data_IF_445809772351
#
_entry.id   IF_445809772351
#
_cell.length_a   1.000
_cell.length_b   1.000
_cell.length_c   1.000
_cell.angle_alpha   90.00
_cell.angle_beta   90.00
_cell.angle_gamma   90.00
#
_symmetry.space_group_name_H-M   'P 1'
#
loop_
_entity.id
_entity.type
_entity.pdbx_description
1 polymer ?
#
# COMPACT_ATOMS: atom_id res chain seq x y z
N UNK A 1 5.53 7.63 -20.95
CA UNK A 1 7.25 7.66 -21.39
C UNK A 1 7.41 6.84 -22.80
N UNK A 2 8.00 7.46 -23.62
CA UNK A 2 8.04 6.16 -25.31
C UNK A 2 8.89 5.29 -24.48
N UNK A 3 8.32 4.27 -25.64
CA UNK A 3 9.36 2.69 -25.50
C UNK A 3 9.67 2.62 -26.69
N UNK A 4 11.49 2.44 -27.02
CA UNK A 4 11.33 2.31 -28.05
C UNK A 4 11.00 0.70 -28.59
N UNK A 5 10.95 -0.11 -27.87
CA UNK A 5 10.23 -1.59 -28.48
C UNK A 5 9.20 -1.62 -28.79
N UNK A 6 7.98 -0.75 -27.72
CA UNK A 6 6.35 -0.51 -28.03
C UNK A 6 6.15 0.53 -29.48
N UNK A 7 7.26 1.38 -29.98
CA UNK A 7 7.18 2.09 -30.57
C UNK A 7 6.28 3.18 -30.40
N UNK A 8 5.91 3.40 -29.21
CA UNK A 8 4.74 4.08 -28.48
C UNK A 8 4.85 4.75 -27.23
N UNK A 9 3.97 5.68 -26.82
CA UNK A 9 4.21 5.76 -25.99
C UNK A 9 3.43 4.94 -24.71
N UNK A 10 4.43 4.79 -23.80
CA UNK A 10 3.53 3.93 -22.54
C UNK A 10 2.81 4.35 -21.21
N UNK A 11 1.65 3.76 -20.89
CA UNK A 11 1.80 4.60 -19.27
C UNK A 11 3.07 4.05 -18.63
N UNK A 12 3.41 4.38 -17.32
CA UNK A 12 4.76 4.34 -16.13
C UNK A 12 3.60 4.64 -15.04
N UNK A 13 3.55 3.39 -14.02
CA UNK A 13 3.37 3.74 -12.66
C UNK A 13 4.68 4.27 -12.35
N UNK A 14 4.80 5.59 -11.77
CA UNK A 14 6.14 5.70 -10.50
C UNK A 14 5.76 5.99 -9.24
N UNK A 15 6.80 5.01 -8.45
CA UNK A 15 6.96 5.11 -6.72
C UNK A 15 8.01 6.15 -6.48
N UNK A 16 7.89 7.53 -6.37
CA UNK A 16 9.14 7.97 -5.47
C UNK A 16 9.00 8.67 -4.10
N UNK A 17 9.97 8.39 -3.56
CA UNK A 17 10.86 8.55 -2.04
C UNK A 17 11.78 9.50 -1.81
N UNK A 18 11.78 10.29 -1.05
CA UNK A 18 12.79 11.18 -0.70
C UNK A 18 13.36 10.97 0.64
N UNK A 19 13.39 9.78 1.13
CA UNK A 19 13.98 8.68 1.71
C UNK A 19 15.93 8.81 1.62
N UNK A 20 16.69 7.65 2.30
CA UNK A 20 17.94 7.84 2.65
C UNK A 20 18.64 7.04 1.06
N UNK A 21 17.57 6.41 0.42
CA UNK A 21 18.58 5.80 -0.60
C UNK A 21 18.59 4.44 -0.27
N UNK A 22 19.51 3.57 -1.07
CA UNK A 22 20.24 2.30 -0.79
C UNK A 22 21.26 2.39 -1.72
N UNK A 23 22.56 1.81 -0.85
CA UNK A 23 23.83 1.82 -1.00
C UNK A 23 24.09 0.34 -2.03
N UNK A 24 24.47 -0.08 -2.55
CA UNK A 24 25.16 -1.17 -3.73
C UNK A 24 24.79 -2.53 -2.93
N UNK A 25 25.01 -2.67 -1.89
CA UNK A 25 24.78 -3.85 -1.04
C UNK A 25 23.35 -3.75 -0.62
N UNK A 26 22.67 -2.58 -0.31
CA UNK A 26 21.33 -2.66 0.12
C UNK A 26 20.47 -3.32 -1.39
N UNK A 27 21.18 -2.23 -2.35
CA UNK A 27 20.07 -2.60 -3.66
C UNK A 27 19.98 -4.10 -4.09
N UNK A 28 21.45 -4.80 -4.25
CA UNK A 28 21.81 -6.22 -4.21
C UNK A 28 20.66 -7.10 -3.22
N UNK A 29 20.61 -6.54 -2.29
CA UNK A 29 19.10 -7.21 -1.39
C UNK A 29 18.17 -7.17 -1.76
N UNK A 30 17.64 -5.86 -1.80
CA UNK A 30 16.42 -5.80 -2.52
C UNK A 30 15.73 -6.19 -4.23
N UNK A 31 16.97 -6.91 -4.64
CA UNK A 31 16.42 -7.89 -5.67
C UNK A 31 17.40 -8.65 -5.97
N UNK A 32 17.85 -9.58 -4.59
CA UNK A 32 17.85 -10.68 -4.33
C UNK A 32 16.46 -11.49 -3.43
N UNK A 33 16.39 -12.70 -4.19
CA UNK A 33 15.43 -13.52 -3.22
C UNK A 33 15.91 -14.15 -2.11
N UNK A 34 15.05 -14.12 -1.06
CA UNK A 34 15.02 -14.63 0.36
C UNK A 34 15.83 -13.73 1.31
N UNK A 35 16.16 -12.38 0.99
CA UNK A 35 17.56 -11.69 1.76
C UNK A 35 16.74 -10.93 2.88
N UNK A 36 16.34 -11.25 4.28
CA UNK A 36 16.23 -10.55 5.53
C UNK A 36 17.77 -9.69 5.52
N UNK A 37 17.22 -8.28 5.74
CA UNK A 37 17.96 -7.67 6.48
C UNK A 37 19.38 -8.15 7.48
N UNK A 38 19.87 -7.06 7.77
CA UNK A 38 21.11 -7.89 8.89
C UNK A 38 19.81 -8.08 10.19
N UNK A 39 20.14 -9.16 11.22
CA UNK A 39 19.10 -9.06 12.09
C UNK A 39 18.82 -8.44 13.64
N UNK A 40 18.63 -7.26 12.73
CA UNK A 40 18.12 -6.04 13.82
C UNK A 40 16.32 -6.07 13.28
N UNK A 41 15.70 -7.26 14.44
CA UNK A 41 14.38 -7.01 14.47
C UNK A 41 14.09 -5.93 14.77
N UNK A 42 13.94 -4.42 13.96
CA UNK A 42 13.46 -3.32 14.35
C UNK A 42 11.88 -3.93 14.62
N UNK A 43 11.07 -3.62 15.48
CA UNK A 43 10.21 -3.58 15.86
C UNK A 43 9.38 -2.81 15.17
N UNK A 44 9.43 -1.80 14.75
CA UNK A 44 8.91 -1.12 14.19
C UNK A 44 8.85 -1.00 12.45
N UNK A 45 9.15 -1.98 11.63
CA UNK A 45 9.75 -1.78 10.23
C UNK A 45 8.57 -2.96 10.00
N UNK A 46 7.92 -2.25 8.59
CA UNK A 46 7.04 -3.47 8.00
C UNK A 46 7.48 -4.53 7.35
N UNK A 47 8.95 -4.20 7.21
CA UNK A 47 9.19 -5.24 5.80
C UNK A 47 9.86 -6.54 6.67
N UNK A 48 9.35 -7.27 6.50
CA UNK A 48 10.07 -8.49 7.37
C UNK A 48 10.27 -9.80 6.35
N UNK A 49 9.56 -10.02 5.05
CA UNK A 49 9.61 -11.03 4.21
C UNK A 49 10.51 -10.81 2.82
N UNK A 50 11.55 -10.06 2.70
CA UNK A 50 12.51 -9.67 1.83
C UNK A 50 11.88 -9.74 0.52
N UNK A 51 10.36 -10.02 -0.07
CA UNK A 51 9.90 -10.09 -1.20
C UNK A 51 9.16 -9.14 -1.88
N UNK A 52 8.77 -7.68 -1.16
CA UNK A 52 7.35 -7.56 -1.20
C UNK A 52 7.69 -6.00 -2.57
N UNK A 53 9.17 -6.35 -3.15
CA UNK A 53 8.84 -5.12 -4.25
C UNK A 53 8.64 -6.03 -5.47
N UNK A 54 9.74 -7.37 -5.12
CA UNK A 54 9.52 -8.10 -6.40
C UNK A 54 8.17 -8.75 -6.79
N UNK A 55 7.12 -8.86 -5.82
CA UNK A 55 5.96 -9.67 -5.62
C UNK A 55 4.97 -8.59 -6.29
N UNK A 56 4.99 -7.20 -5.48
CA UNK A 56 4.65 -5.95 -6.03
C UNK A 56 5.02 -5.49 -7.40
N UNK A 57 6.19 -4.89 -7.74
CA UNK A 57 6.07 -4.78 -9.25
C UNK A 57 5.70 -5.63 -9.98
N UNK A 58 6.04 -6.93 -10.22
CA UNK A 58 5.87 -7.76 -10.93
C UNK A 58 4.31 -8.48 -10.83
N UNK A 59 3.67 -7.78 -10.18
CA UNK A 59 2.46 -7.47 -10.34
C UNK A 59 1.44 -6.41 -11.29
N UNK A 60 2.45 -5.51 -11.11
CA UNK A 60 1.79 -4.04 -11.70
C UNK A 60 2.49 -4.03 -13.38
N UNK A 61 3.29 -5.20 -13.76
CA UNK A 61 4.00 -5.08 -14.84
C UNK A 61 5.23 -5.62 -15.26
N UNK A 62 5.20 -6.10 -16.69
CA UNK A 62 6.08 -6.60 -16.30
C UNK A 62 7.91 -6.28 -16.70
N UNK A 63 8.05 -5.07 -16.30
CA UNK A 63 9.64 -4.47 -16.24
C UNK A 63 9.33 -3.23 -15.21
N UNK A 64 10.39 -3.79 -14.20
CA UNK A 64 10.74 -2.18 -13.43
C UNK A 64 11.80 -2.09 -13.18
N UNK A 65 12.37 -0.83 -13.08
CA UNK A 65 13.32 0.12 -13.09
C UNK A 65 13.47 0.70 -11.91
N UNK A 66 14.41 0.62 -10.96
CA UNK A 66 14.84 1.27 -9.96
C UNK A 66 15.96 2.15 -9.93
N UNK A 67 16.04 3.63 -9.63
CA UNK A 67 17.04 4.51 -9.23
C UNK A 67 16.93 5.00 -8.02
N UNK A 68 18.14 4.81 -7.09
CA UNK A 68 18.26 5.11 -5.98
C UNK A 68 20.02 6.07 -5.37
N UNK A 69 19.67 7.09 -4.93
CA UNK A 69 20.61 7.63 -4.51
C UNK A 69 21.00 8.06 -3.12
N UNK A 70 22.14 7.91 -2.49
CA UNK A 70 22.51 8.39 -1.13
C UNK A 70 23.46 9.77 -1.54
N UNK A 71 23.50 9.98 0.26
CA UNK A 71 24.46 10.74 -0.20
C UNK A 71 25.94 11.16 -0.91
N UNK A 72 26.37 9.24 -0.99
CA UNK A 72 27.94 8.87 -1.51
C UNK A 72 27.35 8.19 -2.51
N UNK A 73 26.71 7.76 -2.88
CA UNK A 73 26.58 6.41 -4.39
C UNK A 73 25.01 6.56 -4.92
N UNK A 74 24.80 6.12 -6.01
CA UNK A 74 23.57 6.09 -6.99
C UNK A 74 23.98 4.77 -7.36
N UNK A 75 22.87 4.28 -6.78
CA UNK A 75 22.85 2.78 -8.08
C UNK A 75 21.13 2.92 -9.05
N UNK A 76 21.34 1.96 -10.06
CA UNK A 76 20.23 2.05 -11.19
C UNK A 76 20.20 0.28 -11.09
N UNK A 77 19.10 0.04 -10.89
CA UNK A 77 18.38 -1.51 -11.25
C UNK A 77 17.37 -1.95 -12.27
N UNK A 78 17.72 -2.82 -12.81
CA UNK A 78 16.51 -3.36 -13.64
C UNK A 78 16.08 -4.47 -13.64
N UNK A 79 14.43 -4.75 -13.05
CA UNK A 79 13.77 -6.31 -12.64
C UNK A 79 12.96 -6.27 -14.06
N UNK A 80 13.53 -6.71 -14.86
CA UNK A 80 12.55 -7.34 -17.01
C UNK A 80 12.32 -8.35 -16.70
N UNK A 81 11.19 -9.03 -17.22
CA UNK A 81 10.33 -10.14 -17.66
C UNK A 81 10.97 -10.30 -19.19
N UNK A 82 10.92 -8.75 -20.05
CA UNK A 82 11.46 -8.53 -21.22
C UNK A 82 12.71 -8.72 -22.01
N UNK A 83 13.30 -8.22 -20.87
CA UNK A 83 15.06 -8.44 -20.48
C UNK A 83 15.21 -10.04 -20.49
N UNK A 84 14.89 -11.04 -19.97
CA UNK A 84 15.05 -12.42 -19.17
C UNK A 84 14.10 -13.82 -20.36
N UNK A 85 13.36 -13.01 -21.16
CA UNK A 85 12.24 -13.85 -21.87
C UNK A 85 13.30 -15.00 -22.46
N UNK A 86 14.07 -15.08 -23.06
CA UNK A 86 15.36 -15.76 -23.61
C UNK A 86 16.25 -16.35 -22.56
N UNK A 87 16.49 -16.25 -21.63
CA UNK A 87 17.39 -16.65 -20.54
C UNK A 87 17.13 -17.77 -19.92
N UNK A 88 17.86 -18.71 -19.60
CA UNK A 88 17.47 -19.81 -18.55
C UNK A 88 17.25 -18.89 -17.18
N UNK A 89 18.29 -18.45 -16.59
CA UNK A 89 18.94 -17.50 -15.85
C UNK A 89 18.20 -16.60 -15.47
N UNK A 90 17.38 -16.00 -14.70
CA UNK A 90 17.97 -14.48 -14.13
C UNK A 90 18.51 -13.58 -14.10
N UNK A 91 18.40 -12.80 -14.99
CA UNK A 91 19.43 -11.66 -14.47
C UNK A 91 18.80 -10.35 -14.50
N UNK A 92 19.73 -9.60 -13.17
CA UNK A 92 18.78 -8.31 -12.81
C UNK A 92 20.62 -7.56 -13.21
N UNK A 93 20.44 -6.48 -14.39
CA UNK A 93 21.14 -5.64 -14.30
C UNK A 93 21.93 -4.77 -13.23
N UNK A 94 22.96 -4.75 -12.93
CA UNK A 94 22.80 -2.92 -11.70
C UNK A 94 24.14 -2.52 -12.22
N UNK A 95 23.65 -1.28 -11.73
CA UNK A 95 25.20 -0.40 -12.38
C UNK A 95 25.01 1.11 -11.10
N UNK A 96 26.26 0.76 -10.10
CA UNK A 96 26.33 1.58 -9.52
C UNK A 96 27.76 2.60 -9.94
N UNK A 97 27.16 3.32 -8.91
CA UNK A 97 28.11 5.05 -8.84
C UNK A 97 28.93 5.64 -7.66
N UNK A 98 29.98 5.77 -7.66
CA UNK A 98 30.22 6.43 -6.49
C UNK A 98 30.88 7.80 -6.55
N UNK A 99 30.22 8.85 -5.49
CA UNK A 99 30.46 10.26 -5.55
C UNK A 99 31.90 10.38 -5.26
N UNK A 100 32.61 10.69 -6.07
CA UNK A 100 34.18 11.14 -6.42
C UNK A 100 34.27 12.57 -6.60
N UNK A 101 34.55 13.38 -5.53
CA UNK A 101 34.15 14.91 -5.77
C UNK A 101 33.17 15.55 -5.98
N UNK A 102 33.07 16.12 -7.03
CA UNK A 102 31.74 16.42 -7.67
C UNK A 102 31.35 15.94 -8.64
N UNK A 103 31.64 14.70 -8.58
CA UNK A 103 31.02 13.42 -9.80
C UNK A 103 30.72 12.51 -9.33
N UNK A 104 30.63 11.62 -10.58
CA UNK A 104 29.48 10.12 -10.12
C UNK A 104 30.55 9.48 -10.91
N UNK A 105 31.21 8.69 -10.74
CA UNK A 105 32.05 7.23 -11.42
C UNK A 105 31.76 6.21 -11.41
N UNK A 106 31.69 5.31 -11.91
CA UNK A 106 31.51 4.00 -11.95
C UNK A 106 31.83 3.37 -11.12
N UNK A 107 31.37 2.77 -9.57
CA UNK A 107 32.18 2.06 -8.46
C UNK A 107 33.03 0.86 -8.81
N UNK A 108 34.04 1.24 -9.01
CA UNK A 108 35.05 -0.04 -9.97
C UNK A 108 35.22 -1.02 -8.52
N UNK A 109 34.81 -0.78 -7.42
CA UNK A 109 35.05 -1.33 -5.77
C UNK A 109 34.08 -2.67 -6.20
N UNK A 110 32.78 -2.66 -6.63
CA UNK A 110 32.09 -3.42 -6.69
C UNK A 110 31.72 -4.02 -7.78
N UNK A 111 31.91 -3.61 -8.69
CA UNK A 111 31.36 -3.94 -10.31
C UNK A 111 32.89 -3.79 -11.21
N UNK A 112 32.95 -4.59 -12.24
CA UNK A 112 34.45 -3.98 -13.56
C UNK A 112 34.03 -3.23 -14.61
N UNK A 113 34.38 -2.52 -15.42
CA UNK A 113 33.76 -1.39 -16.41
C UNK A 113 33.05 -2.34 -17.22
N UNK A 114 33.74 -3.61 -17.55
CA UNK A 114 33.16 -4.67 -18.86
C UNK A 114 31.55 -5.12 -17.94
N UNK A 115 31.43 -5.53 -17.08
CA UNK A 115 30.42 -5.50 -16.50
C UNK A 115 29.34 -4.31 -16.33
N UNK A 116 29.81 -3.29 -15.57
CA UNK A 116 28.98 -1.87 -15.89
C UNK A 116 28.28 -1.56 -17.90
N UNK A 117 29.12 -1.53 -18.16
CA UNK A 117 28.98 -1.42 -20.07
C UNK A 117 27.77 -2.60 -20.34
N UNK A 118 28.33 -3.63 -20.02
CA UNK A 118 26.82 -4.83 -20.10
C UNK A 118 25.28 -4.36 -19.84
N UNK A 119 25.20 -3.96 -18.48
CA UNK A 119 24.61 -3.87 -17.68
C UNK A 119 24.14 -2.55 -18.08
N UNK A 120 24.70 -1.83 -18.48
CA UNK A 120 23.70 -0.37 -19.06
C UNK A 120 23.30 -0.49 -20.59
N UNK A 121 24.14 -1.47 -21.25
CA UNK A 121 23.53 -1.27 -22.72
C UNK A 121 22.21 -2.26 -22.43
N UNK A 122 22.12 -3.04 -21.82
CA UNK A 122 20.93 -4.14 -21.29
C UNK A 122 19.90 -3.28 -21.40
N UNK A 123 19.97 -1.93 -20.06
CA UNK A 123 19.33 -1.21 -19.92
C UNK A 123 18.54 -0.34 -20.50
N UNK A 124 19.58 0.35 -21.34
CA UNK A 124 19.30 1.13 -22.34
C UNK A 124 18.45 0.69 -23.69
N UNK A 125 18.66 -0.68 -24.12
CA UNK A 125 18.04 -1.42 -24.95
C UNK A 125 16.75 -1.80 -24.42
N UNK A 126 16.45 -2.19 -23.32
CA UNK A 126 15.15 -2.83 -23.11
C UNK A 126 14.22 -1.95 -22.13
N UNK A 127 14.98 -1.04 -21.89
CA UNK A 127 13.84 0.06 -21.05
C UNK A 127 13.94 1.53 -21.58
N UNK A 128 13.01 2.57 -21.48
CA UNK A 128 12.49 3.78 -21.81
C UNK A 128 13.44 4.88 -21.22
N UNK A 129 14.65 3.78 -20.43
CA UNK A 129 15.62 5.18 -19.56
C UNK A 129 16.91 5.31 -21.07
N UNK A 130 17.57 6.41 -20.99
CA UNK A 130 18.84 6.27 -21.43
C UNK A 130 19.47 7.16 -20.23
N UNK A 131 20.80 7.23 -20.45
CA UNK A 131 21.55 8.62 -19.93
C UNK A 131 21.15 9.80 -19.39
N UNK A 132 20.18 10.23 -20.99
CA UNK A 132 20.04 11.74 -20.37
C UNK A 132 18.43 11.59 -19.79
N UNK A 133 17.91 10.71 -19.22
CA UNK A 133 16.28 10.36 -18.88
C UNK A 133 17.10 10.12 -17.27
N UNK A 134 17.44 9.08 -17.27
CA UNK A 134 18.72 8.81 -15.70
C UNK A 134 18.97 10.38 -15.38
N UNK A 135 19.95 10.72 -16.24
CA UNK A 135 20.13 12.58 -15.48
C UNK A 135 18.74 13.46 -15.05
N UNK A 136 17.64 13.47 -15.79
CA UNK A 136 16.96 14.23 -15.56
C UNK A 136 16.08 13.72 -14.13
N UNK A 137 15.52 12.60 -13.92
CA UNK A 137 15.02 11.68 -12.99
C UNK A 137 16.37 11.94 -11.93
N UNK A 138 16.97 12.37 -12.12
CA UNK A 138 18.30 12.70 -10.73
C UNK A 138 18.09 14.03 -9.84
N UNK A 139 17.76 14.70 -10.83
CA UNK A 139 17.30 16.34 -10.67
C UNK A 139 15.76 15.89 -9.80
N UNK A 140 14.99 14.80 -9.81
CA UNK A 140 13.69 14.73 -8.39
C UNK A 140 13.95 14.07 -7.19
N UNK A 141 15.55 14.04 -7.00
CA UNK A 141 15.53 13.92 -5.84
C UNK A 141 15.24 15.01 -4.35
N UNK A 142 15.11 15.35 -3.35
CA UNK A 142 14.42 15.88 -2.78
C UNK A 142 15.83 16.66 -2.34
N UNK A 143 15.23 17.92 -1.17
CA UNK A 143 16.37 19.17 -1.45
C UNK A 143 17.55 18.28 -0.12
N UNK A 144 17.65 17.59 0.48
CA UNK A 144 18.77 16.51 0.61
C UNK A 144 19.43 15.68 -0.69
N UNK A 145 18.72 15.81 -1.52
CA UNK A 145 19.54 14.74 -2.60
C UNK A 145 19.71 13.36 -2.40
N UNK A 146 18.82 12.53 -1.67
CA UNK A 146 18.75 11.41 -1.44
C UNK A 146 16.97 11.11 -1.81
N UNK A 147 17.07 9.27 -2.10
CA UNK A 147 15.98 9.03 -2.01
C UNK A 147 16.00 7.75 -3.07
N UNK A 148 14.87 7.24 -3.10
CA UNK A 148 14.47 5.91 -4.33
C UNK A 148 13.45 6.51 -5.25
N UNK A 149 13.01 6.13 -6.57
CA UNK A 149 12.51 6.13 -7.45
C UNK A 149 12.09 4.92 -8.82
N UNK A 150 11.16 4.28 -8.44
CA UNK A 150 10.48 3.12 -8.86
C UNK A 150 9.47 3.18 -10.19
N UNK A 151 9.83 2.76 -10.96
CA UNK A 151 8.96 2.91 -12.09
C UNK A 151 8.88 1.75 -12.74
N UNK A 152 7.55 1.23 -13.24
CA UNK A 152 7.33 0.38 -13.40
C UNK A 152 6.21 0.30 -14.94
N UNK A 153 6.77 -0.44 -16.22
CA UNK A 153 5.77 0.05 -17.37
C UNK A 153 5.06 -1.72 -17.93
N UNK A 154 4.91 -1.49 -19.03
CA UNK A 154 4.66 -2.85 -19.78
C UNK A 154 3.65 -3.52 -18.67
N UNK A 155 2.36 -2.67 -18.41
CA UNK A 155 1.24 -2.65 -17.11
C UNK A 155 0.19 -3.86 -17.75
N UNK A 156 -0.55 -4.36 -17.22
CA UNK A 156 -1.26 -5.59 -17.18
C UNK A 156 -2.41 -4.61 -18.09
N UNK A 157 -3.34 -5.23 -19.04
CA UNK A 157 -4.48 -4.97 -19.78
C UNK A 157 -5.44 -5.66 -19.18
N UNK A 158 -6.27 -4.73 -19.60
CA UNK A 158 -8.17 -5.01 -19.22
C UNK A 158 -8.70 -4.66 -20.90
N UNK A 159 -8.56 -5.46 -21.66
CA UNK A 159 -9.28 -5.47 -23.03
C UNK A 159 -8.61 -4.88 -23.93
N UNK A 160 -8.61 -4.05 -24.36
CA UNK A 160 -8.09 -2.94 -25.28
C UNK A 160 -7.34 -1.74 -24.74
N UNK A 161 -7.97 -1.58 -23.09
CA UNK A 161 -7.26 -0.58 -22.50
C UNK A 161 -6.10 -1.15 -21.17
N UNK A 162 -5.70 -0.64 -20.36
CA UNK A 162 -5.02 -1.00 -19.18
C UNK A 162 -5.83 -1.72 -17.77
N UNK A 163 -5.22 -2.23 -16.83
CA UNK A 163 -6.13 -2.56 -15.62
C UNK A 163 -6.29 -1.35 -14.75
N UNK A 164 -5.21 -0.57 -14.60
CA UNK A 164 -5.39 1.01 -14.20
C UNK A 164 -5.77 2.19 -14.86
N UNK A 165 -6.47 3.00 -14.65
CA UNK A 165 -7.06 4.12 -14.81
C UNK A 165 -6.21 5.24 -13.96
N UNK A 166 -5.44 6.19 -15.01
CA UNK A 166 -5.27 7.79 -14.44
C UNK A 166 -6.51 8.96 -14.15
N UNK A 167 -6.64 9.31 -13.09
CA UNK A 167 -7.44 10.54 -13.48
C UNK A 167 -6.31 11.07 -12.95
N UNK A 168 -6.02 12.22 -13.87
CA UNK A 168 -4.84 13.76 -13.35
C UNK A 168 -5.75 14.76 -12.67
N UNK A 169 -5.23 15.55 -11.86
CA UNK A 169 -5.97 16.57 -11.19
C UNK A 169 -6.19 17.72 -12.33
N UNK A 170 -7.00 18.42 -12.55
CA UNK A 170 -7.62 19.22 -13.48
C UNK A 170 -6.62 20.24 -13.29
N UNK A 171 -5.80 21.04 -13.78
CA UNK A 171 -5.29 22.30 -13.48
C UNK A 171 -6.26 22.89 -13.42
N UNK A 172 -7.32 23.44 -13.96
CA UNK A 172 -8.68 24.74 -13.62
C UNK A 172 -9.26 24.84 -12.32
N UNK A 173 -8.94 23.56 -11.64
CA UNK A 173 -9.54 23.32 -10.06
C UNK A 173 -8.85 24.39 -9.44
N UNK A 174 -9.25 25.73 -8.43
CA UNK A 174 -8.76 26.33 -7.72
C UNK A 174 -7.28 25.97 -6.74
N UNK A 175 -6.62 27.10 -6.45
CA UNK A 175 -5.40 26.25 -5.78
C UNK A 175 -5.83 26.23 -4.06
N UNK A 176 -7.27 26.11 -3.86
CA UNK A 176 -7.64 25.72 -2.49
C UNK A 176 -8.70 24.30 -2.62
N UNK A 177 -8.65 23.72 -3.99
CA UNK A 177 -9.47 22.96 -4.02
C UNK A 177 -8.28 21.71 -3.87
N UNK A 178 -8.95 20.38 -2.88
CA UNK A 178 -7.40 19.13 -2.77
C UNK A 178 -7.53 18.11 -3.98
N UNK A 179 -6.93 18.49 -4.99
CA UNK A 179 -7.33 18.16 -6.41
C UNK A 179 -7.37 17.19 -6.29
N UNK A 180 -8.12 16.48 -7.29
CA UNK A 180 -8.76 14.79 -7.69
C UNK A 180 -7.85 13.87 -8.16
N UNK A 181 -6.56 14.58 -8.33
CA UNK A 181 -5.91 13.38 -8.33
C UNK A 181 -6.16 11.72 -8.64
N UNK A 182 -5.84 11.05 -9.23
CA UNK A 182 -6.11 9.21 -8.64
C UNK A 182 -5.85 8.26 -9.52
N UNK A 183 -5.27 7.34 -9.02
CA UNK A 183 -5.37 5.88 -9.54
C UNK A 183 -6.70 4.65 -9.13
N UNK A 184 -6.69 4.36 -10.75
CA UNK A 184 -8.39 3.56 -9.93
C UNK A 184 -7.98 2.66 -10.70
N UNK A 185 -8.46 1.59 -10.23
CA UNK A 185 -8.55 -0.14 -10.40
C UNK A 185 -9.88 0.02 -11.55
N UNK A 186 -9.61 -0.13 -12.72
CA UNK A 186 -10.60 -0.01 -14.07
C UNK A 186 -11.89 -0.69 -13.56
N UNK A 187 -11.78 -1.88 -12.79
CA UNK A 187 -12.53 -3.04 -13.21
C UNK A 187 -13.35 -2.61 -12.22
N UNK A 188 -13.46 -1.77 -10.70
CA UNK A 188 -14.31 -1.22 -9.78
C UNK A 188 -14.93 -2.78 -9.03
N UNK A 189 -14.45 -4.04 -9.33
CA UNK A 189 -15.18 -5.03 -8.75
C UNK A 189 -14.35 -5.01 -6.74
N UNK A 190 -15.44 -5.39 -6.39
CA UNK A 190 -15.20 -4.92 -4.70
C UNK A 190 -14.91 -6.71 -4.28
N UNK A 191 -14.02 -6.30 -3.22
CA UNK A 191 -13.43 -7.40 -2.49
C UNK A 191 -14.55 -8.68 -2.26
N UNK A 192 -14.41 -9.63 -2.35
CA UNK A 192 -15.61 -10.54 -1.52
C UNK A 192 -15.35 -10.72 -0.15
N UNK A 193 -15.89 -10.39 0.32
CA UNK A 193 -16.44 -10.25 2.19
C UNK A 193 -17.52 -11.19 2.31
N UNK A 194 -17.05 -12.23 3.42
CA UNK A 194 -18.67 -12.67 3.76
C UNK A 194 -19.86 -11.74 4.51
N UNK A 195 -20.90 -11.96 3.78
CA UNK A 195 -22.06 -11.37 3.67
C UNK A 195 -21.94 -9.33 3.01
N UNK A 196 -21.14 -9.50 2.22
CA UNK A 196 -20.90 -8.35 1.44
C UNK A 196 -21.76 -7.94 0.59
N UNK A 197 -22.74 -7.64 0.45
CA UNK A 197 -23.99 -7.25 -0.41
C UNK A 197 -24.14 -6.23 -1.34
N UNK A 198 -23.16 -5.05 -0.99
CA UNK A 198 -23.00 -3.90 -1.31
C UNK A 198 -22.33 -3.26 -2.73
N UNK A 199 -21.71 -2.57 -3.86
CA UNK A 199 -20.75 -2.45 -4.53
C UNK A 199 -20.01 -1.39 -4.44
N UNK A 200 -20.10 -0.25 -3.27
CA UNK A 200 -20.06 0.61 -3.17
C UNK A 200 -18.57 0.88 -1.87
N UNK A 201 -17.80 0.31 -2.40
CA UNK A 201 -16.52 0.47 -1.53
C UNK A 201 -15.30 0.72 -2.02
N UNK A 202 -15.28 2.20 -2.18
CA UNK A 202 -14.11 3.26 -2.98
C UNK A 202 -12.64 2.36 -2.17
N UNK A 203 -12.67 2.23 -0.90
CA UNK A 203 -11.28 1.60 -0.55
C UNK A 203 -10.95 0.16 -1.75
N UNK A 204 -11.71 -0.28 -2.46
CA UNK A 204 -11.32 -1.74 -3.10
C UNK A 204 -10.45 -1.27 -4.36
N UNK A 205 -11.17 -0.06 -4.96
CA UNK A 205 -10.33 0.41 -6.47
C UNK A 205 -10.18 1.77 -6.97
N UNK A 206 -9.94 2.63 -5.50
CA UNK A 206 -9.51 3.79 -5.80
C UNK A 206 -8.10 3.90 -4.58
N UNK A 207 -6.78 4.12 -5.13
CA UNK A 207 -5.58 4.37 -4.62
C UNK A 207 -5.66 5.13 -3.52
N UNK A 208 -6.47 6.20 -3.73
CA UNK A 208 -6.60 7.64 -3.09
C UNK A 208 -7.08 7.41 -1.40
N UNK A 209 -8.38 6.56 -2.08
CA UNK A 209 -8.68 6.27 -1.12
C UNK A 209 -8.12 5.55 0.17
N UNK A 210 -7.75 4.59 -0.64
CA UNK A 210 -7.06 3.49 0.36
C UNK A 210 -5.50 3.65 1.22
N UNK A 211 -5.05 4.22 0.37
CA UNK A 211 -4.04 5.09 1.15
C UNK A 211 -4.57 6.12 2.24
N UNK A 212 -5.44 6.65 1.97
CA UNK A 212 -6.06 7.33 3.32
C UNK A 212 -6.16 6.79 4.45
N UNK A 213 -6.82 5.45 4.46
CA UNK A 213 -6.46 4.63 6.28
C UNK A 213 -5.70 3.74 5.84
N UNK A 214 -4.32 3.80 5.31
CA UNK A 214 -3.57 2.69 5.24
C UNK A 214 -2.62 2.47 5.90
N UNK A 215 -2.53 3.61 6.82
CA UNK A 215 -1.57 3.59 7.82
C UNK A 215 -2.66 4.13 8.66
N UNK A 216 -2.34 4.10 10.58
CA UNK A 216 -3.13 4.36 11.59
C UNK A 216 -2.49 5.47 11.95
N UNK A 217 -0.79 5.99 12.01
CA UNK A 217 -0.44 7.63 12.17
C UNK A 217 1.00 7.42 11.13
N UNK A 218 0.68 7.80 9.92
CA UNK A 218 1.81 8.53 8.94
C UNK A 218 2.75 9.54 9.21
N UNK A 219 4.06 8.97 9.55
CA UNK A 219 4.65 9.88 9.51
C UNK A 219 4.89 10.69 8.13
N UNK A 220 4.86 9.95 7.26
CA UNK A 220 5.16 10.89 5.56
C UNK A 220 4.26 11.43 5.10
N UNK A 221 4.74 12.57 4.66
CA UNK A 221 3.08 12.70 3.73
C UNK A 221 3.03 12.23 1.58
N UNK A 222 2.30 12.01 1.80
CA UNK A 222 2.07 10.82 0.52
C UNK A 222 0.64 11.85 -0.47
N UNK A 223 1.47 11.38 -2.16
CA UNK A 223 0.78 12.70 -2.93
C UNK A 223 0.25 11.69 -4.35
N UNK A 224 -0.99 11.52 -4.66
CA UNK A 224 -1.30 10.57 -6.06
C UNK A 224 -2.02 11.69 -6.73
N UNK A 225 -1.01 11.38 -7.85
CA UNK A 225 -1.17 12.05 -9.58
C UNK A 225 -0.99 13.85 -8.88
N UNK A 226 -0.01 14.09 -7.80
CA UNK A 226 -0.15 15.22 -7.23
C UNK A 226 -0.75 15.71 -6.48
N UNK A 227 -1.98 15.31 -5.95
CA UNK A 227 -2.67 15.65 -4.94
C UNK A 227 -2.41 15.45 -3.72
N UNK A 228 -2.13 15.72 -3.19
CA UNK A 228 -2.02 15.30 -1.22
C UNK A 228 -3.16 14.35 -0.99
N UNK A 229 -2.99 13.74 -0.15
CA UNK A 229 -3.34 12.59 0.49
C UNK A 229 -4.08 12.95 1.86
N UNK A 230 -4.55 13.42 2.49
CA UNK A 230 -5.17 13.69 3.56
C UNK A 230 -5.60 12.33 4.18
N UNK A 231 -4.77 12.01 5.42
CA UNK A 231 -5.00 10.86 6.06
C UNK A 231 -6.12 10.77 6.96
N UNK A 232 -7.25 9.97 7.12
CA UNK A 232 -8.34 9.55 7.49
C UNK A 232 -7.90 8.47 8.64
N UNK A 233 -7.99 9.67 9.75
CA UNK A 233 -7.58 8.67 11.42
C UNK A 233 -9.36 8.16 11.38
N UNK A 234 -9.52 6.66 11.11
CA UNK A 234 -11.10 6.51 11.02
C UNK A 234 -11.65 6.69 12.88
N UNK A 235 -11.11 6.34 13.18
CA UNK A 235 -11.45 5.84 14.78
C UNK A 235 -11.52 7.65 15.61
N UNK A 236 -11.23 8.40 15.00
CA UNK A 236 -11.45 10.31 15.03
C UNK A 236 -12.92 10.52 14.72
N UNK A 237 -12.86 9.82 13.34
CA UNK A 237 -14.15 9.84 12.52
C UNK A 237 -15.61 9.62 12.59
N UNK A 238 -15.25 8.37 14.00
CA UNK A 238 -16.38 8.05 14.30
C UNK A 238 -17.60 8.95 15.22
N UNK A 239 -18.93 8.66 15.41
CA UNK A 239 -19.76 9.10 16.49
C UNK A 239 -19.96 7.53 17.25
N UNK A 240 -20.84 8.30 18.41
CA UNK A 240 -20.96 7.22 19.54
C UNK A 240 -19.73 6.53 19.94
N UNK A 241 -18.54 6.76 19.55
CA UNK A 241 -17.49 6.31 19.84
C UNK A 241 -17.27 5.20 21.44
N UNK A 242 -17.17 4.05 21.24
CA UNK A 242 -16.49 3.34 22.51
C UNK A 242 -15.44 2.45 22.80
N UNK A 243 -14.59 2.87 23.31
CA UNK A 243 -13.28 2.12 23.46
C UNK A 243 -13.13 0.80 24.22
N UNK A 244 -12.90 -0.37 23.86
CA UNK A 244 -12.92 -1.72 24.43
C UNK A 244 -11.98 -1.82 24.52
N UNK A 245 -11.42 -2.49 25.56
CA UNK A 245 -10.20 -3.19 26.37
C UNK A 245 -10.73 -4.50 26.71
N UNK A 246 -9.76 -5.74 26.19
CA UNK A 246 -9.70 -7.14 26.46
C UNK A 246 -8.23 -8.01 26.38
N UNK A 247 -8.33 -8.94 26.84
CA UNK A 247 -7.62 -9.80 26.76
C UNK A 247 -7.60 -10.62 25.80
N UNK A 248 -6.52 -11.30 24.93
CA UNK A 248 -7.28 -12.53 24.19
C UNK A 248 -5.41 -13.61 24.62
N UNK A 249 -6.08 -14.64 24.95
CA UNK A 249 -4.63 -15.85 25.66
C UNK A 249 -3.45 -14.84 25.97
N UNK A 250 -3.64 -14.08 26.89
CA UNK A 250 -2.74 -13.03 27.50
C UNK A 250 -2.15 -12.05 27.40
N UNK A 251 -2.47 -12.13 26.11
CA UNK A 251 -2.40 -10.66 25.61
C UNK A 251 -3.26 -9.49 25.02
N UNK A 252 -2.98 -8.27 25.99
CA UNK A 252 -4.15 -6.89 25.93
C UNK A 252 -4.39 -6.58 23.98
N UNK A 253 -5.47 -6.33 24.19
CA UNK A 253 -5.75 -5.92 22.78
C UNK A 253 -7.07 -4.34 22.86
N UNK A 254 -7.00 -3.60 22.08
CA UNK A 254 -7.87 -2.31 22.49
C UNK A 254 -8.47 -2.53 21.07
N UNK A 255 -9.87 -2.18 21.43
CA UNK A 255 -10.84 -2.11 19.95
C UNK A 255 -11.57 -0.77 19.84
N UNK A 256 -11.38 0.38 19.03
CA UNK A 256 -12.19 1.43 18.95
C UNK A 256 -13.58 1.53 18.15
N UNK A 257 -14.43 1.42 18.94
CA UNK A 257 -15.58 0.92 17.50
C UNK A 257 -16.46 2.28 17.71
N UNK A 258 -17.13 2.67 16.04
CA UNK A 258 -18.41 4.05 16.62
C UNK A 258 -19.26 3.70 15.09
N UNK A 259 -20.00 4.40 14.90
CA UNK A 259 -20.97 4.56 13.58
C UNK A 259 -20.28 5.97 12.81
N UNK A 260 -20.59 5.31 11.49
CA UNK A 260 -19.84 6.40 10.35
C UNK A 260 -21.27 6.68 9.87
N UNK A 261 -21.74 7.73 9.41
CA UNK A 261 -23.04 8.36 8.40
C UNK A 261 -22.38 7.75 7.20
N UNK A 262 -20.99 8.19 6.65
CA UNK A 262 -20.79 7.80 5.61
C UNK A 262 -20.71 6.68 4.87
N UNK A 263 -20.31 5.76 5.76
CA UNK A 263 -20.03 4.20 5.65
C UNK A 263 -21.73 3.70 5.75
N UNK A 264 -22.55 4.28 6.34
CA UNK A 264 -24.14 4.49 6.58
C UNK A 264 -24.41 4.38 5.72
N UNK A 265 -24.33 5.72 4.72
CA UNK A 265 -25.15 6.12 3.07
C UNK A 265 -24.15 4.90 2.12
N UNK A 266 -22.54 4.24 2.24
CA UNK A 266 -22.34 3.59 1.46
C UNK A 266 -23.26 1.93 1.74
N UNK A 267 -23.65 1.73 2.76
CA UNK A 267 -23.97 0.07 3.47
C UNK A 267 -23.12 -0.45 3.56
N UNK A 268 -21.85 0.51 4.10
CA UNK A 268 -20.91 -0.88 4.78
C UNK A 268 -20.88 -0.47 6.57
N UNK A 269 -19.60 -1.47 6.38
CA UNK A 269 -19.21 -1.55 8.25
C UNK A 269 -18.17 -2.28 8.34
N UNK A 270 -17.91 -2.94 9.34
CA UNK A 270 -16.33 -3.92 9.71
C UNK A 270 -15.56 -3.36 10.51
N UNK A 271 -14.53 -3.82 10.28
CA UNK A 271 -14.05 -3.81 11.48
C UNK A 271 -12.23 -3.84 10.42
N UNK A 272 -11.54 -2.72 11.05
CA UNK A 272 -10.11 -2.39 10.35
C UNK A 272 -9.21 -2.88 11.36
N UNK A 273 -8.47 -3.60 10.61
CA UNK A 273 -7.05 -4.62 11.83
C UNK A 273 -5.35 -4.12 10.98
N UNK A 274 -4.83 -3.18 11.72
CA UNK A 274 -3.88 -2.87 11.58
C UNK A 274 -2.61 -3.86 12.05
N UNK A 275 -1.19 -3.76 11.68
CA UNK A 275 -0.38 -4.10 12.03
C UNK A 275 0.89 -3.54 12.11
N UNK A 276 1.57 -3.21 13.15
CA UNK A 276 2.40 -2.06 13.39
C UNK A 276 2.24 -0.56 12.55
N UNK A 277 0.99 -0.06 12.25
CA UNK A 277 0.54 0.66 12.04
C UNK A 277 -0.11 0.53 10.37
N UNK A 278 0.36 -0.59 9.83
CA UNK A 278 -0.61 -0.46 8.49
C UNK A 278 -1.14 -1.75 8.56
N UNK A 279 -2.78 -0.85 7.73
CA UNK A 279 -4.02 -1.93 7.40
C UNK A 279 -3.80 -3.34 6.80
N UNK A 280 -4.07 -3.99 7.51
CA UNK A 280 -3.94 -5.36 6.97
C UNK A 280 -4.82 -6.03 6.45
N UNK A 281 -6.27 -5.98 7.14
CA UNK A 281 -7.57 -6.24 6.79
C UNK A 281 -8.38 -5.46 7.03
N UNK A 282 -9.61 -4.64 5.87
CA UNK A 282 -10.48 -3.75 5.67
C UNK A 282 -11.95 -4.06 5.60
N UNK A 283 -12.74 -3.60 6.65
CA UNK A 283 -14.37 -4.03 6.77
C UNK A 283 -14.39 -5.39 6.61
N UNK A 284 -13.69 -6.08 7.88
CA UNK A 284 -13.62 -7.24 8.00
C UNK A 284 -15.31 -7.31 9.03
N UNK A 285 -15.81 -8.23 8.63
CA UNK A 285 -16.96 -9.04 8.86
C UNK A 285 -17.12 -9.76 10.55
N UNK A 286 -17.65 -9.70 11.39
CA UNK A 286 -17.42 -10.27 12.98
C UNK A 286 -18.66 -10.04 13.14
N UNK A 287 -19.14 -11.52 14.19
CA UNK A 287 -20.10 -11.66 15.31
C UNK A 287 -21.65 -11.68 13.78
N UNK A 288 -22.71 -11.06 14.41
CA UNK A 288 -23.99 -10.43 13.66
C UNK A 288 -23.65 -10.67 12.08
N UNK A 289 -22.70 -9.33 11.51
CA UNK A 289 -22.49 -9.04 10.53
C UNK A 289 -21.91 -10.03 9.48
N UNK A 290 -21.66 -11.06 9.90
CA UNK A 290 -21.36 -12.05 8.97
C UNK A 290 -22.87 -12.95 8.66
N UNK A 291 -23.69 -13.02 8.73
CA UNK A 291 -25.12 -13.59 8.60
C UNK A 291 -26.19 -12.80 8.15
N UNK A 292 -26.33 -11.40 8.55
CA UNK A 292 -27.52 -10.48 8.17
C UNK A 292 -26.76 -9.56 7.48
N UNK A 293 -26.93 -8.89 6.17
CA UNK A 293 -26.48 -7.67 5.28
C UNK A 293 -26.87 -6.42 6.05
N UNK A 294 -27.87 -6.36 6.76
CA UNK A 294 -28.39 -5.32 7.67
C UNK A 294 -27.51 -4.74 9.32
N UNK A 295 -27.45 -5.62 9.80
CA UNK A 295 -27.14 -5.85 11.25
C UNK A 295 -25.32 -5.47 11.09
N UNK A 296 -25.78 -4.33 11.82
CA UNK A 296 -23.86 -3.60 12.28
C UNK A 296 -23.64 -2.65 10.85
N UNK A 297 -24.96 -2.04 9.72
CA UNK A 297 -24.65 -1.02 9.09
C UNK A 297 -23.80 0.35 9.72
N UNK A 298 -22.81 0.59 9.01
CA UNK A 298 -21.77 1.76 9.44
C UNK A 298 -21.35 1.74 10.75
N UNK A 299 -21.31 0.72 11.30
CA UNK A 299 -21.05 0.29 12.55
C UNK A 299 -19.17 0.13 11.95
N UNK A 300 -18.16 0.89 12.46
CA UNK A 300 -16.85 0.55 11.81
C UNK A 300 -15.78 0.61 13.44
N UNK A 301 -15.23 -0.54 12.93
CA UNK A 301 -14.15 -0.62 14.09
C UNK A 301 -13.02 -0.65 13.60
N UNK A 302 -12.06 0.17 14.63
CA UNK A 302 -10.33 0.22 14.94
C UNK A 302 -9.76 -0.54 15.81
N UNK A 303 -8.82 -1.64 15.53
CA UNK A 303 -7.67 -1.92 16.49
C UNK A 303 -6.71 -2.49 15.56
N UNK A 304 -5.31 -2.07 16.66
CA UNK A 304 -3.75 -2.18 16.09
C UNK A 304 -3.95 -3.80 16.78
N UNK A 305 -3.38 -4.68 16.08
CA UNK A 305 -3.39 -6.29 16.89
C UNK A 305 -1.77 -6.53 16.83
N UNK A 306 -0.91 -5.94 16.77
CA UNK A 306 0.49 -5.82 16.44
C UNK A 306 0.86 -7.11 18.00
N UNK A 307 0.39 -6.60 18.87
CA UNK A 307 0.52 -7.45 20.21
C UNK A 307 -0.12 -8.66 19.99
N UNK A 308 -1.13 -9.04 19.10
CA UNK A 308 -1.54 -10.23 19.37
C UNK A 308 -1.08 -11.01 18.30
N UNK A 309 -0.69 -10.48 16.89
CA UNK A 309 -0.27 -11.00 15.95
C UNK A 309 1.26 -11.44 15.89
N UNK A 310 2.13 -10.08 16.71
CA UNK A 310 3.98 -10.87 16.84
C UNK A 310 3.99 -11.78 17.84
N UNK A 311 4.82 -12.92 17.17
CA UNK A 311 5.41 -13.85 19.00
C UNK A 311 6.28 -13.63 19.22
N UNK A 312 7.07 -13.88 20.01
CA UNK A 312 8.28 -13.85 20.73
C UNK A 312 9.95 -13.46 20.43
N UNK A 313 9.77 -14.64 19.42
CA UNK A 313 10.82 -14.79 18.33
C UNK A 313 10.85 -14.08 17.19
N UNK A 314 10.04 -12.76 17.14
CA UNK A 314 9.93 -12.22 15.92
C UNK A 314 8.75 -12.93 14.68
N UNK A 315 8.75 -14.00 14.76
CA UNK A 315 7.43 -14.01 13.53
C UNK A 315 6.17 -13.74 13.98
N UNK A 316 5.11 -13.79 12.90
CA UNK A 316 4.64 -13.08 12.86
C UNK A 316 3.07 -14.22 11.89
N UNK A 317 1.64 -13.61 12.28
CA UNK A 317 1.15 -14.50 11.82
C UNK A 317 -0.04 -13.65 10.68
N UNK A 318 1.40 -12.66 9.94
CA UNK A 318 0.40 -11.84 8.84
C UNK A 318 1.22 -12.56 7.39
N UNK A 319 0.44 -12.84 6.35
CA UNK A 319 0.45 -13.69 5.25
C UNK A 319 1.30 -12.51 4.56
N UNK A 320 2.35 -13.32 3.77
CA UNK A 320 3.59 -12.57 2.88
C UNK A 320 2.54 -11.16 2.20
N UNK A 321 1.46 -11.36 1.31
CA UNK A 321 0.61 -10.64 1.07
C UNK A 321 0.54 -9.31 1.80
N UNK A 322 0.26 -9.41 2.77
CA UNK A 322 -0.08 -8.54 3.48
C UNK A 322 -0.96 -8.00 3.87
N UNK A 323 -2.31 -9.06 3.55
CA UNK A 323 -3.54 -8.72 2.80
C UNK A 323 -4.47 -9.80 3.89
N UNK A 324 -4.21 -10.53 4.90
CA UNK A 324 -5.06 -11.27 5.63
C UNK A 324 -3.63 -11.76 6.37
N UNK A 325 -4.45 -12.55 7.57
CA UNK A 325 -3.41 -13.24 8.56
C UNK A 325 -3.66 -14.62 8.34
N UNK A 326 -3.14 -15.53 8.80
CA UNK A 326 -2.64 -17.14 8.99
C UNK A 326 -3.64 -17.70 9.77
N UNK A 327 -4.64 -18.46 9.53
CA UNK A 327 -5.71 -18.97 10.04
C UNK A 327 -5.16 -19.84 11.35
N UNK A 328 -5.15 -19.39 12.44
CA UNK A 328 -4.56 -20.21 13.62
C UNK A 328 -5.80 -19.77 15.02
N UNK A 329 -5.01 -19.93 16.18
CA UNK A 329 -5.79 -20.14 17.33
C UNK A 329 -5.81 -18.80 17.91
N UNK A 330 -5.22 -18.00 18.00
CA UNK A 330 -5.23 -16.60 18.07
C UNK A 330 -5.99 -15.69 17.23
N UNK A 331 -5.93 -16.27 16.29
CA UNK A 331 -7.08 -15.11 15.52
C UNK A 331 -8.03 -15.84 15.37
N UNK A 332 -8.47 -16.92 15.67
CA UNK A 332 -9.98 -17.33 15.92
C UNK A 332 -10.44 -16.55 16.89
N UNK A 333 -9.57 -16.96 18.10
CA UNK A 333 -10.25 -15.89 19.21
C UNK A 333 -10.34 -14.13 18.90
N UNK A 334 -9.36 -14.06 18.34
CA UNK A 334 -9.59 -12.42 18.31
C UNK A 334 -11.59 -12.14 17.43
N UNK A 335 -11.14 -13.15 16.10
CA UNK A 335 -12.69 -12.89 15.62
C UNK A 335 -13.96 -13.06 16.26
N UNK A 336 -13.67 -14.03 17.46
CA UNK A 336 -14.88 -14.63 18.24
C UNK A 336 -14.96 -13.11 19.58
N UNK A 337 -13.90 -12.65 19.68
CA UNK A 337 -13.65 -11.30 20.70
C UNK A 337 -14.68 -10.31 19.91
N UNK A 338 -13.84 -10.00 18.94
CA UNK A 338 -14.60 -9.05 18.08
C UNK A 338 -16.04 -8.79 17.74
N UNK A 339 -16.34 -10.06 17.62
CA UNK A 339 -18.18 -10.67 17.16
C UNK A 339 -19.05 -10.06 18.45
N UNK A 340 -18.40 -10.82 19.25
CA UNK A 340 -19.35 -10.74 20.92
C UNK A 340 -19.21 -8.98 21.56
N UNK A 341 -18.11 -8.21 21.11
CA UNK A 341 -17.97 -6.87 21.49
C UNK A 341 -18.53 -5.97 20.18
N UNK A 342 -19.05 -6.84 18.96
CA UNK A 342 -19.51 -5.59 18.09
C UNK A 342 -20.96 -5.96 18.61
N UNK A 343 -21.36 -7.16 18.91
CA UNK A 343 -23.14 -7.25 19.11
C UNK A 343 -23.45 -6.56 20.25
N UNK A 344 -22.40 -6.28 21.30
CA UNK A 344 -22.87 -5.79 22.51
C UNK A 344 -22.78 -4.34 22.28
N UNK A 345 -22.30 -3.74 21.64
CA UNK A 345 -21.81 -2.68 20.65
C UNK A 345 -23.33 -2.45 20.22
N UNK A 346 -23.06 -3.06 18.85
CA UNK A 346 -24.42 -2.80 18.63
C UNK A 346 -26.41 -2.66 19.23
N UNK A 347 -26.75 -3.88 20.11
CA UNK A 347 -27.31 -3.79 21.37
C UNK A 347 -27.72 -2.57 22.27
N UNK A 348 -26.77 -1.93 22.47
CA UNK A 348 -26.26 -1.13 23.43
C UNK A 348 -26.79 0.53 22.51
N UNK A 349 -26.28 0.64 21.42
CA UNK A 349 -26.58 1.48 20.97
C UNK A 349 -27.78 2.04 19.66
N UNK A 350 -27.94 0.73 19.32
CA UNK A 350 -29.17 0.73 17.92
C UNK A 350 -30.92 0.66 18.72
N UNK A 351 -31.00 -0.35 19.53
CA UNK A 351 -32.01 -0.91 20.18
C UNK A 351 -32.79 0.96 20.85
N UNK A 352 -32.14 1.93 20.98
CA UNK A 352 -32.43 3.12 21.83
C UNK A 352 -32.96 4.08 20.36
N UNK A 353 -32.51 4.31 19.54
CA UNK A 353 -32.15 4.60 18.39
C UNK A 353 -33.38 5.33 17.37
N UNK A 354 -33.54 3.93 17.01
CA UNK A 354 -35.02 3.36 15.85
C UNK A 354 -36.13 3.89 16.81
N UNK A 355 -36.49 4.17 18.09
CA UNK A 355 -37.43 4.72 19.01
C UNK A 355 -37.58 6.40 18.70
N UNK A 356 -36.27 6.73 18.35
CA UNK A 356 -36.51 8.34 18.08
C UNK A 356 -36.71 8.91 17.16
N UNK A 357 -36.01 8.10 16.02
CA UNK A 357 -36.12 8.17 14.40
C UNK A 357 -37.58 8.08 13.78
N UNK A 358 -38.12 7.12 14.17
CA UNK A 358 -39.11 6.78 13.98
C UNK A 358 -40.48 7.44 14.56
N UNK A 359 -40.08 8.04 15.45
CA UNK A 359 -41.01 9.15 16.16
C UNK A 359 -41.02 10.65 15.71
N UNK A 360 -39.91 11.10 15.38
CA UNK A 360 -39.59 12.16 13.94
C UNK A 360 -40.55 11.55 12.46
N UNK A 361 -40.39 10.50 12.06
CA UNK A 361 -40.38 10.88 10.47
C UNK A 361 -42.44 10.71 10.75
N UNK A 362 -42.76 10.27 11.56
CA UNK A 362 -44.35 10.24 12.05
C UNK A 362 -44.51 11.36 11.79
N UNK A 363 -43.93 12.96 12.54
CA UNK A 363 -44.66 14.22 13.42
C UNK A 363 -44.22 15.24 11.81
N UNK A 364 -43.55 15.00 10.92
CA UNK A 364 -43.53 15.37 9.51
C UNK A 364 -44.33 15.41 8.01
N UNK A 365 -45.32 14.53 8.33
CA UNK A 365 -46.31 14.14 7.52
C UNK A 365 -48.28 14.38 8.30
N UNK A 366 -48.14 15.74 8.83
CA UNK A 366 -49.10 16.25 9.07
C UNK A 366 -49.22 17.69 9.16
#
# INVERSE_FOLDING_TARGET
MFSKQAGQKVPVLCVVDNGHGMTYAQMMRMVSFGHKGPNEHCQDQIGRFGIGFKTGAMKLGRDAFVLTQTSTSRSVSFLSQSFNENKDNLEIPVVTYCKKDQYMEVDLSVQSEATAEYNLNAIKKFSPFNEYFIGEKVGLFGEEGTGTQVYIWNLDRWGTNYTLEWNSQKTDESPDSHGNGDILIRSRRVRSRPGQTNGNVPLDYSLKAYVEVMFLNPQMKITVQGSPVIVCHLEKTLRNTSVLSGEIMGRTIQLTLGTSDVEWGRMNRGIFLYWHGRLIESYKRVGAQKHNADTGRGIIGVADITNLIDDKDGHTWVLNSKQGFQDCEIYAELEEWLGRKTDEYWDANFDPLNSVREYESVYVEN
#
